data_IF_328780328217
#
_entry.id   IF_328780328217
#
_cell.length_a   1.000
_cell.length_b   1.000
_cell.length_c   1.000
_cell.angle_alpha   90.00
_cell.angle_beta   90.00
_cell.angle_gamma   90.00
#
_symmetry.space_group_name_H-M   'P 1'
#
loop_
_entity.id
_entity.type
_entity.pdbx_description
1 polymer ?
#
# COMPACT_ATOMS: atom_id res chain seq x y z
N UNK A 1 27.60 -27.76 19.74
CA UNK A 1 26.97 -26.16 19.50
C UNK A 1 26.51 -26.04 18.02
N UNK A 2 27.09 -25.90 16.90
CA UNK A 2 26.04 -25.31 15.55
C UNK A 2 24.90 -25.99 15.48
N UNK A 3 24.76 -27.49 15.87
CA UNK A 3 23.11 -28.36 15.36
C UNK A 3 22.07 -27.60 16.83
N UNK A 4 22.80 -27.26 17.84
CA UNK A 4 22.03 -26.76 19.07
C UNK A 4 21.46 -25.20 17.89
N UNK A 5 22.24 -24.30 17.90
CA UNK A 5 21.85 -23.43 17.31
C UNK A 5 20.49 -23.07 16.18
N UNK A 6 20.77 -24.59 14.91
CA UNK A 6 19.96 -24.49 14.31
C UNK A 6 18.86 -25.11 14.71
N UNK A 7 18.68 -25.86 15.73
CA UNK A 7 17.21 -26.37 16.20
C UNK A 7 17.14 -24.88 17.04
N UNK A 8 17.41 -24.23 17.52
CA UNK A 8 16.99 -23.50 17.79
C UNK A 8 16.39 -22.26 17.55
N UNK A 9 16.84 -22.17 16.43
CA UNK A 9 16.27 -20.95 15.54
C UNK A 9 15.53 -21.53 14.35
N UNK A 10 14.92 -23.03 14.37
CA UNK A 10 14.37 -23.71 13.75
C UNK A 10 12.59 -23.78 14.67
N UNK A 11 12.93 -23.40 16.28
CA UNK A 11 12.01 -23.66 16.86
C UNK A 11 11.28 -22.54 16.98
N UNK A 12 12.38 -20.92 17.33
CA UNK A 12 11.52 -19.71 16.98
C UNK A 12 11.47 -19.37 16.12
N UNK A 13 11.76 -19.84 14.48
CA UNK A 13 11.03 -19.57 13.60
C UNK A 13 10.44 -20.65 13.24
N UNK A 14 9.43 -21.56 14.39
CA UNK A 14 8.19 -21.93 14.32
C UNK A 14 7.45 -21.40 15.10
N UNK A 15 8.08 -20.72 16.39
CA UNK A 15 6.95 -20.19 17.26
C UNK A 15 6.65 -18.62 16.88
N UNK A 16 7.52 -17.50 16.29
CA UNK A 16 7.34 -16.74 15.75
C UNK A 16 6.28 -17.07 14.54
N UNK A 17 6.87 -18.31 13.69
CA UNK A 17 5.16 -18.16 12.46
C UNK A 17 3.99 -18.73 12.93
N UNK A 18 3.77 -18.98 14.81
CA UNK A 18 2.63 -19.29 15.31
C UNK A 18 2.18 -18.04 15.39
N UNK A 19 3.08 -17.49 16.24
CA UNK A 19 2.73 -16.49 17.59
C UNK A 19 2.46 -15.08 16.50
N UNK A 20 3.30 -14.62 15.55
CA UNK A 20 3.50 -13.45 14.78
C UNK A 20 2.57 -13.91 13.40
N UNK A 21 2.68 -15.07 12.91
CA UNK A 21 1.99 -14.87 11.68
C UNK A 21 0.69 -16.14 11.14
N UNK A 22 -0.54 -15.45 11.17
CA UNK A 22 -1.38 -16.18 10.17
C UNK A 22 -2.60 -16.49 11.34
N UNK A 23 -3.57 -15.82 11.36
CA UNK A 23 -5.32 -15.95 11.38
C UNK A 23 -5.45 -16.66 9.61
N UNK A 24 -5.32 -17.87 9.97
CA UNK A 24 -6.53 -18.52 8.97
C UNK A 24 -7.63 -18.63 9.08
N UNK A 25 -8.54 -19.00 7.89
CA UNK A 25 -9.90 -18.76 8.32
C UNK A 25 -10.25 -19.95 9.60
N UNK A 26 -9.25 -20.75 9.48
CA UNK A 26 -9.76 -21.87 10.97
C UNK A 26 -9.18 -21.01 12.88
N UNK A 27 -8.32 -20.50 12.14
CA UNK A 27 -7.88 -19.51 13.38
C UNK A 27 -8.97 -18.27 13.80
N UNK A 28 -9.42 -17.93 12.82
CA UNK A 28 -10.48 -16.75 12.83
C UNK A 28 -11.90 -17.57 13.64
N UNK A 29 -12.14 -17.92 12.88
CA UNK A 29 -13.62 -19.11 13.10
C UNK A 29 -13.42 -19.68 14.31
N UNK A 30 -12.17 -20.15 15.32
CA UNK A 30 -11.52 -20.52 16.57
C UNK A 30 -11.64 -19.73 17.24
N UNK A 31 -11.31 -18.24 17.31
CA UNK A 31 -11.30 -17.35 17.68
C UNK A 31 -12.63 -16.95 18.01
N UNK A 32 -13.21 -16.56 16.72
CA UNK A 32 -14.92 -15.87 16.80
C UNK A 32 -15.83 -16.58 17.98
N UNK A 33 -15.70 -18.17 18.06
CA UNK A 33 -16.90 -18.75 18.69
C UNK A 33 -16.51 -18.28 20.25
N UNK A 34 -15.46 -17.65 20.83
CA UNK A 34 -15.58 -16.64 22.33
C UNK A 34 -15.99 -15.54 22.32
N UNK A 35 -16.23 -15.58 21.27
CA UNK A 35 -16.74 -13.84 21.09
C UNK A 35 -18.33 -13.61 21.88
N UNK A 36 -19.00 -13.16 22.53
CA UNK A 36 -20.10 -12.52 22.49
C UNK A 36 -20.83 -12.12 21.42
N UNK A 37 -22.27 -12.19 21.11
CA UNK A 37 -23.03 -11.67 20.58
C UNK A 37 -23.35 -10.33 21.00
N UNK A 38 -23.16 -9.40 19.38
CA UNK A 38 -24.12 -8.31 19.44
C UNK A 38 -25.26 -8.07 20.64
N UNK A 39 -24.80 -6.73 21.10
CA UNK A 39 -26.04 -5.84 21.84
C UNK A 39 -26.88 -4.69 21.21
N UNK A 40 -27.58 -4.28 21.52
CA UNK A 40 -28.73 -3.27 20.54
C UNK A 40 -28.19 -2.24 20.14
N UNK A 41 -27.28 -1.99 21.46
CA UNK A 41 -26.48 -0.35 21.50
C UNK A 41 -24.62 -0.64 21.15
N UNK A 42 -24.21 -1.64 20.34
CA UNK A 42 -22.90 -1.54 19.60
C UNK A 42 -22.81 -1.14 19.15
N UNK A 43 -21.62 -0.40 19.15
CA UNK A 43 -21.33 0.49 17.86
C UNK A 43 -20.22 -0.24 16.91
N UNK A 44 -19.90 0.12 15.79
CA UNK A 44 -18.34 -0.20 15.23
C UNK A 44 -17.14 1.23 15.65
N UNK A 45 -17.77 2.71 15.56
CA UNK A 45 -17.36 3.54 15.89
C UNK A 45 -17.22 4.37 17.20
N UNK A 46 -15.94 4.18 18.18
CA UNK A 46 -16.04 5.54 18.88
C UNK A 46 -16.47 7.07 18.72
N UNK A 47 -16.92 7.86 19.63
CA UNK A 47 -17.06 9.20 19.30
C UNK A 47 -15.27 9.81 19.36
N UNK A 48 -15.12 10.91 18.91
CA UNK A 48 -14.03 11.43 18.31
C UNK A 48 -13.28 11.92 20.01
N UNK A 49 -13.92 11.88 20.62
CA UNK A 49 -13.17 12.61 22.02
C UNK A 49 -12.77 11.51 22.60
N UNK A 50 -12.91 10.25 22.73
CA UNK A 50 -12.81 8.86 23.73
C UNK A 50 -11.61 8.23 22.94
N UNK A 51 -10.18 9.21 23.50
CA UNK A 51 -8.97 8.68 23.42
C UNK A 51 -8.52 8.09 21.93
N UNK A 52 -9.25 7.61 20.92
CA UNK A 52 -9.16 7.28 19.93
C UNK A 52 -8.12 6.60 19.16
N UNK A 53 -7.80 6.19 18.53
CA UNK A 53 -7.11 6.21 17.51
C UNK A 53 -7.75 6.63 15.99
N UNK A 54 -6.90 7.79 15.50
CA UNK A 54 -7.44 7.97 13.99
C UNK A 54 -6.99 9.69 13.95
N UNK A 55 -6.84 10.23 15.02
CA UNK A 55 -6.63 11.55 14.90
C UNK A 55 -4.85 11.68 14.50
N UNK A 56 -4.41 11.83 13.41
CA UNK A 56 -3.26 12.40 12.82
C UNK A 56 -3.46 13.66 13.18
N UNK A 57 -1.77 14.30 14.06
CA UNK A 57 -1.96 16.11 13.78
C UNK A 57 -1.81 16.41 11.81
N UNK A 58 -2.40 17.20 11.71
CA UNK A 58 -2.58 17.76 10.20
C UNK A 58 -1.01 17.67 9.24
N UNK A 59 0.24 17.54 10.22
CA UNK A 59 1.73 17.42 9.48
C UNK A 59 2.24 15.70 9.40
N UNK A 60 1.57 14.81 9.91
CA UNK A 60 1.73 13.68 9.89
C UNK A 60 0.65 12.86 9.32
N UNK A 61 -0.03 13.65 8.20
CA UNK A 61 -1.07 12.66 7.18
C UNK A 61 -0.30 11.64 6.05
N UNK A 62 0.84 11.80 6.34
CA UNK A 62 1.97 10.71 5.49
C UNK A 62 1.74 9.52 6.17
N UNK A 63 1.79 9.55 7.53
CA UNK A 63 1.51 8.18 7.99
C UNK A 63 0.50 6.88 7.71
N UNK A 64 -0.79 7.51 7.35
CA UNK A 64 -1.50 7.19 6.53
C UNK A 64 -1.14 6.20 5.15
N UNK A 65 -0.71 6.86 4.18
CA UNK A 65 0.35 5.85 3.24
C UNK A 65 1.37 5.23 3.24
N UNK A 66 2.27 5.64 4.74
CA UNK A 66 3.04 4.81 4.84
C UNK A 66 2.30 3.70 5.47
N UNK A 67 1.69 3.81 6.16
CA UNK A 67 0.58 2.91 6.77
C UNK A 67 0.44 1.80 5.56
N UNK A 68 -0.04 1.78 4.49
CA UNK A 68 -0.69 0.94 3.37
C UNK A 68 1.02 0.64 3.01
N UNK A 69 2.03 1.49 2.48
CA UNK A 69 3.37 0.49 2.02
C UNK A 69 3.59 -0.52 3.04
N UNK A 70 3.75 -0.04 4.76
CA UNK A 70 4.21 -1.17 5.40
C UNK A 70 3.76 -2.45 6.14
N UNK A 71 2.16 -2.22 5.32
CA UNK A 71 1.27 -3.47 5.58
C UNK A 71 1.39 -4.09 4.10
N UNK A 72 1.86 -3.82 3.20
CA UNK A 72 2.11 -4.76 2.45
C UNK A 72 3.76 -5.32 2.58
N UNK A 73 4.44 -4.85 2.58
CA UNK A 73 5.72 -5.21 3.03
C UNK A 73 5.86 -6.18 4.51
N UNK A 74 5.12 -5.91 5.36
CA UNK A 74 4.87 -6.91 6.44
C UNK A 74 4.20 -8.01 6.05
N UNK A 75 3.12 -8.04 5.14
CA UNK A 75 2.34 -9.12 3.98
C UNK A 75 3.16 -9.87 3.25
N UNK A 76 3.83 -9.13 3.11
CA UNK A 76 4.88 -9.94 2.09
C UNK A 76 5.77 -10.99 2.70
N UNK A 77 6.48 -10.87 4.31
CA UNK A 77 7.09 -10.93 4.76
C UNK A 77 6.34 -12.21 5.77
N UNK A 78 5.28 -11.92 5.59
CA UNK A 78 4.23 -13.05 6.05
C UNK A 78 4.02 -14.56 5.13
N UNK A 79 3.92 -13.90 3.96
CA UNK A 79 4.11 -14.73 2.74
C UNK A 79 5.60 -15.62 2.34
N UNK A 80 6.57 -15.08 2.70
CA UNK A 80 7.84 -15.91 2.48
C UNK A 80 8.20 -16.73 3.83
N UNK A 81 7.56 -15.84 5.10
CA UNK A 81 7.51 -17.04 6.29
C UNK A 81 6.75 -18.33 5.82
N UNK A 82 5.72 -18.11 5.28
CA UNK A 82 4.68 -19.25 5.35
C UNK A 82 5.01 -20.82 4.50
N UNK A 83 4.86 -21.87 4.91
CA UNK A 83 5.36 -23.13 3.68
C UNK A 83 3.68 -22.94 2.75
N UNK A 84 2.21 -22.70 3.69
CA UNK A 84 1.55 -22.84 3.18
C UNK A 84 1.17 -22.00 2.19
N UNK A 85 0.73 -22.66 0.74
CA UNK A 85 0.09 -22.01 -0.63
C UNK A 85 -1.15 -21.69 -0.92
N UNK A 86 -1.96 -22.10 -0.44
CA UNK A 86 -3.64 -21.12 0.60
C UNK A 86 -3.09 -19.91 0.96
N UNK A 87 -2.57 -19.73 2.11
CA UNK A 87 -2.09 -18.73 2.30
C UNK A 87 -1.51 -17.78 1.78
N UNK A 88 -0.43 -17.98 0.57
CA UNK A 88 0.42 -17.43 -0.05
C UNK A 88 -0.53 -16.35 -0.78
N UNK A 89 -1.36 -17.17 -1.73
CA UNK A 89 -2.25 -17.32 -2.61
C UNK A 89 -3.11 -16.02 -1.90
N UNK A 90 -3.94 -16.17 -0.89
CA UNK A 90 -4.85 -15.01 -0.40
C UNK A 90 -4.26 -13.73 -0.02
N UNK A 91 -2.98 -13.67 0.48
CA UNK A 91 -2.69 -12.44 1.17
C UNK A 91 -1.91 -11.61 -0.37
N UNK A 92 -1.56 -12.13 -1.25
CA UNK A 92 -1.29 -11.44 -2.44
C UNK A 92 -2.21 -10.49 -3.11
N UNK A 93 -3.12 -10.79 -3.25
CA UNK A 93 -4.09 -9.65 -3.75
C UNK A 93 -3.84 -8.46 -2.36
N UNK A 94 -4.31 -8.80 -1.78
CA UNK A 94 -4.27 -7.55 -0.27
C UNK A 94 -2.83 -6.80 -0.47
N UNK A 95 -1.54 -7.58 -0.67
CA UNK A 95 -0.52 -7.00 -0.44
C UNK A 95 -0.73 -5.59 -1.67
N UNK A 96 -0.60 -6.32 -2.91
CA UNK A 96 -0.98 -5.46 -4.22
C UNK A 96 -1.95 -4.44 -4.36
N UNK A 97 -3.07 -4.61 -3.36
CA UNK A 97 -3.99 -3.39 -3.09
C UNK A 97 -3.40 -2.24 -1.98
N UNK A 98 -2.88 -3.21 -1.15
CA UNK A 98 -2.25 -1.71 -0.09
C UNK A 98 -0.99 -0.93 -0.78
N UNK A 99 -0.24 -1.59 -1.42
CA UNK A 99 0.70 -1.11 -2.67
C UNK A 99 0.41 0.03 -3.42
N UNK A 100 -0.41 -0.22 -4.13
CA UNK A 100 -1.60 0.44 -5.40
C UNK A 100 -2.01 1.53 -4.22
N UNK A 101 -2.65 1.42 -3.56
CA UNK A 101 -2.76 2.50 -2.16
C UNK A 101 -2.09 3.40 -2.11
N UNK A 102 -0.98 3.05 -1.76
CA UNK A 102 0.38 4.00 -1.37
C UNK A 102 0.38 4.62 -2.70
N UNK A 103 1.02 4.02 -3.29
CA UNK A 103 1.20 4.92 -4.94
C UNK A 103 0.48 6.00 -5.14
N UNK A 104 -0.68 5.82 -4.90
CA UNK A 104 -1.96 7.03 -5.46
C UNK A 104 -2.00 8.06 -4.75
N UNK A 105 -2.44 7.56 -3.34
CA UNK A 105 -2.27 8.38 -2.13
C UNK A 105 -1.39 9.50 -1.82
N UNK A 106 0.61 8.51 -1.85
CA UNK A 106 1.65 9.77 -2.28
C UNK A 106 1.38 10.56 -3.32
N UNK A 107 1.32 9.83 -4.56
CA UNK A 107 0.99 10.97 -5.48
C UNK A 107 0.01 12.12 -5.65
N UNK A 108 -0.85 11.67 -5.23
CA UNK A 108 -2.32 12.58 -4.80
C UNK A 108 -1.41 14.10 -3.74
N UNK A 109 -1.16 13.44 -2.88
CA UNK A 109 -0.55 14.28 -2.00
C UNK A 109 0.73 15.29 -1.85
N UNK A 110 1.47 14.55 -3.11
CA UNK A 110 2.63 14.92 -3.75
C UNK A 110 2.36 16.31 -4.96
N UNK A 111 1.35 16.11 -5.29
CA UNK A 111 0.77 17.01 -6.69
C UNK A 111 0.07 17.66 -6.03
N UNK A 112 -0.93 17.33 -5.22
CA UNK A 112 -1.44 18.81 -4.48
C UNK A 112 -0.71 19.67 -3.80
N UNK A 113 0.72 19.24 -2.96
CA UNK A 113 1.40 20.13 -2.12
C UNK A 113 2.02 20.90 -3.54
N UNK A 114 2.70 20.29 -4.68
CA UNK A 114 3.62 20.98 -5.36
C UNK A 114 2.68 21.99 -5.88
N UNK A 115 1.57 22.10 -6.35
CA UNK A 115 0.40 22.62 -6.96
C UNK A 115 -0.15 24.09 -6.28
N UNK A 116 -0.04 23.46 -4.41
CA UNK A 116 0.03 24.84 -3.40
C UNK A 116 1.27 25.92 -3.63
N UNK A 117 2.57 24.73 -3.91
CA UNK A 117 3.60 25.57 -3.77
C UNK A 117 4.17 26.47 -5.46
N UNK A 118 3.26 26.54 -6.31
CA UNK A 118 3.50 27.20 -7.80
C UNK A 118 2.54 28.06 -7.30
N UNK A 119 1.70 28.36 -6.35
CA UNK A 119 0.68 29.64 -6.69
C UNK A 119 -0.49 30.00 -7.95
N UNK A 120 0.12 28.80 -9.06
CA UNK A 120 -1.21 28.95 -9.65
C UNK A 120 -0.91 27.92 -10.82
N UNK A 121 -2.59 27.79 -10.68
CA UNK A 121 -2.75 26.13 -11.26
C UNK A 121 -2.41 25.97 -13.11
N UNK A 122 -1.85 25.41 -13.47
CA UNK A 122 -1.88 25.40 -15.00
C UNK A 122 -3.11 24.21 -15.42
N UNK A 123 -3.18 25.16 -16.47
CA UNK A 123 -3.91 23.96 -17.91
C UNK A 123 -4.01 22.92 -18.24
N UNK A 124 -4.46 21.80 -17.85
CA UNK A 124 -4.02 20.42 -17.89
C UNK A 124 -3.70 19.49 -16.84
N UNK A 125 -3.93 20.58 -15.48
CA UNK A 125 -3.95 19.52 -14.38
C UNK A 125 -4.75 17.92 -13.81
N UNK A 126 -3.71 17.14 -13.61
CA UNK A 126 -4.63 15.64 -13.33
C UNK A 126 -6.05 15.73 -12.48
N UNK A 127 -7.33 15.13 -12.53
CA UNK A 127 -7.95 15.15 -11.54
C UNK A 127 -7.25 14.22 -10.11
N UNK A 128 -7.13 15.00 -9.51
CA UNK A 128 -7.43 14.07 -8.50
C UNK A 128 -8.26 12.86 -7.75
N UNK A 129 -9.45 13.27 -8.28
CA UNK A 129 -10.21 12.45 -8.02
C UNK A 129 -10.45 10.81 -8.66
N UNK A 130 -9.53 10.87 -9.85
CA UNK A 130 -9.25 9.91 -10.83
C UNK A 130 -8.42 8.79 -9.77
N UNK A 131 -8.46 7.77 -10.22
CA UNK A 131 -7.81 6.20 -9.78
C UNK A 131 -6.41 6.03 -10.27
N UNK A 132 -6.42 6.51 -11.77
CA UNK A 132 -5.73 6.05 -13.11
C UNK A 132 -4.29 6.23 -12.27
N UNK A 133 -3.40 5.86 -12.16
CA UNK A 133 -1.97 5.77 -12.00
C UNK A 133 -1.21 6.63 -12.91
N UNK A 134 -1.56 6.20 -14.16
CA UNK A 134 -0.67 6.53 -15.33
C UNK A 134 -0.52 8.11 -15.55
N UNK A 135 -1.44 8.70 -14.83
CA UNK A 135 -2.34 9.62 -15.35
C UNK A 135 -1.68 11.00 -13.83
N UNK A 136 -1.90 10.07 -12.64
CA UNK A 136 -1.22 11.05 -11.69
C UNK A 136 0.20 10.95 -11.80
N UNK A 137 1.10 10.00 -12.52
CA UNK A 137 2.46 9.72 -12.83
C UNK A 137 2.39 10.81 -13.69
N UNK A 138 2.13 10.79 -14.96
CA UNK A 138 2.95 11.77 -16.40
C UNK A 138 2.43 13.30 -15.70
N UNK A 139 1.89 13.80 -14.24
CA UNK A 139 1.42 14.81 -14.10
C UNK A 139 2.25 15.30 -13.13
N UNK A 140 2.90 14.20 -12.02
CA UNK A 140 3.73 14.19 -10.91
C UNK A 140 5.49 14.48 -11.66
N UNK A 141 5.63 13.53 -12.54
CA UNK A 141 6.72 14.04 -13.26
C UNK A 141 7.57 14.70 -13.60
N UNK A 142 6.67 15.69 -14.06
CA UNK A 142 6.50 17.11 -14.62
C UNK A 142 7.43 18.10 -13.28
N UNK A 143 7.64 17.60 -12.25
CA UNK A 143 7.67 18.71 -10.74
C UNK A 143 9.08 18.16 -10.05
N UNK A 144 9.43 16.69 -11.00
CA UNK A 144 10.81 15.61 -10.32
C UNK A 144 11.67 15.79 -11.40
N UNK A 145 11.40 16.02 -12.66
CA UNK A 145 12.73 16.07 -13.41
C UNK A 145 12.60 14.80 -14.62
N UNK A 146 11.44 15.49 -15.50
CA UNK A 146 11.01 14.22 -16.64
C UNK A 146 11.86 13.69 -17.27
N UNK A 147 13.26 14.38 -17.21
CA UNK A 147 14.77 13.47 -17.84
C UNK A 147 15.31 12.30 -17.81
N UNK A 148 15.44 12.47 -16.40
CA UNK A 148 15.76 11.64 -14.99
C UNK A 148 15.63 10.18 -15.52
N UNK A 149 17.07 9.37 -15.03
CA UNK A 149 17.44 8.27 -15.77
C UNK A 149 16.20 7.02 -14.65
N UNK A 150 16.26 7.76 -13.11
CA UNK A 150 15.71 7.09 -12.53
C UNK A 150 13.65 7.34 -12.00
N UNK A 151 13.60 8.58 -12.73
CA UNK A 151 12.25 9.18 -13.13
C UNK A 151 11.85 8.27 -13.93
N UNK A 152 12.38 7.46 -15.16
CA UNK A 152 11.63 7.39 -16.16
C UNK A 152 11.85 5.55 -16.23
N UNK A 153 12.75 5.19 -15.23
CA UNK A 153 12.48 3.57 -14.75
C UNK A 153 11.35 3.42 -13.81
N UNK A 154 11.25 4.04 -12.77
CA UNK A 154 10.23 4.14 -11.59
C UNK A 154 8.77 4.40 -12.79
N UNK A 155 8.98 5.29 -13.81
CA UNK A 155 7.60 5.41 -14.55
C UNK A 155 6.96 3.78 -15.15
N UNK A 156 8.25 3.08 -15.47
CA UNK A 156 7.62 2.13 -16.09
C UNK A 156 6.91 0.95 -15.27
N UNK A 157 7.75 1.22 -14.03
CA UNK A 157 6.90 0.54 -13.28
C UNK A 157 5.27 0.40 -12.77
N UNK A 158 5.00 2.07 -12.76
CA UNK A 158 3.49 2.73 -12.74
C UNK A 158 2.37 2.11 -13.73
N UNK A 159 3.31 1.93 -14.82
CA UNK A 159 2.76 1.79 -16.03
C UNK A 159 2.35 0.80 -16.11
N UNK A 160 3.40 -0.47 -15.71
CA UNK A 160 3.04 -2.00 -16.06
C UNK A 160 2.05 -2.18 -14.75
N UNK A 161 1.71 -1.44 -13.78
CA UNK A 161 1.34 -1.43 -12.55
C UNK A 161 -0.29 -1.05 -13.22
N UNK A 162 0.03 -0.14 -14.03
CA UNK A 162 -1.44 0.78 -14.17
C UNK A 162 -2.11 -0.28 -15.48
N UNK A 163 -1.09 -0.95 -15.81
CA UNK A 163 -1.98 -1.81 -17.62
C UNK A 163 -2.39 -2.88 -16.64
N UNK A 164 -2.22 -3.45 -15.46
CA UNK A 164 -2.93 -4.37 -14.77
C UNK A 164 -4.16 -3.84 -14.12
N UNK A 165 -4.28 -2.52 -13.32
CA UNK A 165 -5.20 -2.17 -12.63
C UNK A 165 -5.74 -0.94 -12.56
N UNK A 166 -6.00 -0.80 -13.93
CA UNK A 166 -6.27 0.85 -14.34
C UNK A 166 -7.15 1.34 -13.18
N UNK A 167 -8.54 1.25 -13.04
CA UNK A 167 -9.19 1.32 -11.99
C UNK A 167 -9.10 1.11 -10.26
N UNK A 168 -8.42 0.30 -10.30
CA UNK A 168 -7.99 0.04 -9.11
C UNK A 168 -8.70 -0.86 -7.89
N UNK A 169 -9.24 -1.73 -9.09
CA UNK A 169 -10.50 -3.32 -8.63
C UNK A 169 -9.57 -4.39 -8.97
N UNK A 170 -8.76 -5.05 -9.80
CA UNK A 170 -8.35 -6.15 -9.97
C UNK A 170 -7.63 -6.83 -8.83
N UNK A 171 -7.13 -6.45 -7.92
CA UNK A 171 -6.47 -6.50 -6.91
C UNK A 171 -7.27 -7.35 -5.61
N UNK A 172 -8.27 -6.29 -5.77
CA UNK A 172 -9.46 -6.41 -4.56
C UNK A 172 -10.37 -7.72 -4.26
N UNK A 173 -10.84 -8.15 -5.45
CA UNK A 173 -11.98 -9.50 -6.25
C UNK A 173 -10.80 -10.62 -6.57
N UNK A 174 -11.45 -11.82 -5.92
CA UNK A 174 -11.20 -12.54 -6.58
C UNK A 174 -11.38 -12.83 -7.91
N UNK A 175 -10.73 -13.98 -9.01
CA UNK A 175 -10.91 -13.99 -10.25
C UNK A 175 -12.81 -14.13 -10.85
N UNK A 176 -13.40 -14.76 -10.10
CA UNK A 176 -14.68 -15.11 -10.49
C UNK A 176 -15.39 -13.95 -10.38
N UNK A 177 -15.43 -12.90 -9.10
CA UNK A 177 -15.77 -11.94 -8.88
C UNK A 177 -14.98 -10.22 -10.28
N UNK A 178 -14.15 -10.72 -10.48
CA UNK A 178 -13.43 -9.67 -11.19
C UNK A 178 -14.06 -10.10 -12.84
N UNK A 179 -14.22 -11.43 -13.31
CA UNK A 179 -14.62 -11.86 -14.53
C UNK A 179 -16.19 -11.49 -15.14
N UNK A 180 -17.08 -11.88 -13.84
CA UNK A 180 -17.99 -11.29 -13.66
C UNK A 180 -18.56 -9.93 -13.45
N UNK A 181 -18.21 -8.96 -13.11
CA UNK A 181 -18.25 -7.72 -12.72
C UNK A 181 -17.64 -7.00 -14.40
N UNK A 182 -17.07 -7.46 -14.91
CA UNK A 182 -15.86 -6.71 -16.11
C UNK A 182 -16.68 -7.64 -17.45
N UNK A 183 -17.16 -8.94 -17.14
CA UNK A 183 -17.98 -9.33 -18.40
C UNK A 183 -16.96 -10.05 -19.10
N UNK A 184 -15.73 -10.20 -18.86
CA UNK A 184 -14.74 -10.88 -19.57
C UNK A 184 -13.59 -11.42 -18.51
N UNK A 185 -12.56 -12.41 -19.16
CA UNK A 185 -11.53 -13.61 -18.58
C UNK A 185 -10.48 -12.41 -18.50
N UNK A 186 -9.97 -12.09 -17.17
CA UNK A 186 -8.86 -11.41 -16.89
C UNK A 186 -8.19 -12.43 -16.17
N UNK A 187 -7.20 -12.01 -17.59
CA UNK A 187 -5.53 -12.92 -16.63
C UNK A 187 -4.79 -12.13 -15.86
N UNK A 188 -4.53 -12.47 -14.85
CA UNK A 188 -3.73 -11.74 -13.69
C UNK A 188 -2.12 -12.15 -13.93
N UNK A 189 -1.45 -11.06 -14.04
CA UNK A 189 -0.07 -11.22 -13.87
C UNK A 189 0.62 -12.10 -12.87
N UNK A 190 1.41 -13.05 -13.62
CA UNK A 190 2.07 -14.11 -12.80
C UNK A 190 3.00 -12.92 -11.08
N UNK A 191 2.83 -13.14 -10.32
CA UNK A 191 3.89 -12.06 -9.07
C UNK A 191 5.09 -13.34 -8.40
N UNK A 192 6.21 -12.85 -8.68
CA UNK A 192 7.30 -13.66 -7.98
C UNK A 192 7.26 -12.65 -6.68
N UNK A 193 7.28 -13.16 -5.45
CA UNK A 193 7.26 -12.73 -4.21
C UNK A 193 8.51 -11.95 -4.03
N UNK A 194 9.56 -12.05 -4.35
CA UNK A 194 11.16 -11.54 -4.33
C UNK A 194 11.25 -10.37 -5.10
N UNK A 195 10.99 -10.57 -6.17
CA UNK A 195 10.53 -9.12 -7.58
C UNK A 195 10.11 -8.10 -6.91
N UNK A 196 8.66 -8.85 -6.46
CA UNK A 196 7.95 -8.01 -5.73
C UNK A 196 8.36 -7.23 -4.56
N UNK A 197 8.88 -7.96 -4.00
CA UNK A 197 8.99 -6.72 -2.45
C UNK A 197 10.64 -6.09 -3.06
N UNK A 198 11.00 -6.52 -4.00
CA UNK A 198 12.26 -5.56 -4.03
C UNK A 198 11.42 -4.03 -5.12
N UNK A 199 10.83 -4.56 -5.57
CA UNK A 199 10.25 -3.42 -6.88
C UNK A 199 9.28 -2.09 -5.36
N UNK A 200 8.27 -3.07 -4.72
CA UNK A 200 7.75 -2.49 -4.03
C UNK A 200 9.12 -1.34 -2.70
N UNK A 201 9.93 -1.95 -2.10
CA UNK A 201 11.03 -0.83 -2.03
C UNK A 201 11.73 -0.29 -2.58
N UNK A 202 12.16 -0.40 -3.62
CA UNK A 202 12.84 0.87 -4.49
C UNK A 202 11.57 1.91 -5.08
N UNK A 203 10.28 1.63 -5.25
CA UNK A 203 9.67 2.70 -5.35
C UNK A 203 9.01 3.35 -4.05
N UNK A 204 9.03 2.54 -3.00
CA UNK A 204 8.88 3.31 -2.03
C UNK A 204 9.80 4.43 -1.17
N UNK A 205 10.78 3.86 -1.35
CA UNK A 205 12.12 4.85 -0.74
C UNK A 205 12.58 5.73 -2.08
N UNK A 206 11.89 6.04 -3.07
CA UNK A 206 11.49 6.74 -4.58
C UNK A 206 10.72 7.90 -4.09
N UNK A 207 9.30 7.10 -3.96
CA UNK A 207 8.41 7.58 -3.27
C UNK A 207 8.03 9.00 -2.25
N UNK A 208 8.66 8.20 -1.03
CA UNK A 208 9.16 9.03 0.05
C UNK A 208 10.13 10.61 -0.51
N UNK A 209 10.94 10.26 -0.77
CA UNK A 209 11.86 11.01 -1.51
C UNK A 209 11.31 12.24 -2.25
N UNK A 210 10.41 11.59 -3.18
CA UNK A 210 9.53 12.70 -4.04
C UNK A 210 8.75 13.12 -2.65
N UNK A 211 7.85 12.96 -1.61
CA UNK A 211 7.15 13.43 -0.75
C UNK A 211 7.43 14.55 -0.03
N UNK A 212 8.71 13.98 0.32
CA UNK A 212 9.90 15.09 0.77
C UNK A 212 9.94 16.11 0.57
N UNK A 213 10.21 16.21 -0.74
CA UNK A 213 10.41 17.29 -1.62
C UNK A 213 9.08 18.17 -1.96
N UNK A 214 8.00 17.44 -1.99
CA UNK A 214 7.13 18.18 -2.18
C UNK A 214 6.52 19.39 -1.13
N UNK A 215 6.66 18.54 1.00
CA UNK A 215 6.69 18.64 1.74
C UNK A 215 7.58 20.49 1.53
N UNK A 216 8.58 20.24 1.29
CA UNK A 216 9.65 21.32 1.81
C UNK A 216 9.52 22.20 0.74
N UNK A 217 9.08 22.10 -0.35
CA UNK A 217 8.90 23.02 -1.10
C UNK A 217 7.42 23.86 -0.53
N UNK A 218 6.64 23.23 0.16
CA UNK A 218 5.50 24.25 0.58
C UNK A 218 5.91 24.81 2.24
N UNK A 219 6.57 24.58 2.85
CA UNK A 219 7.20 24.77 4.27
C UNK A 219 8.06 25.92 4.09
N UNK A 220 8.66 25.94 3.16
CA UNK A 220 9.49 27.13 2.31
C UNK A 220 8.62 28.06 2.38
N UNK A 221 7.41 28.08 1.50
CA UNK A 221 6.15 29.13 1.38
C UNK A 221 5.65 29.63 2.59
N UNK A 222 5.05 28.77 3.30
CA UNK A 222 4.23 28.56 4.40
C UNK A 222 4.99 30.05 5.82
N UNK A 223 6.73 29.47 6.07
CA UNK A 223 7.23 29.86 7.01
C UNK A 223 8.30 31.36 6.86
N UNK A 224 7.89 31.77 5.28
CA UNK A 224 8.06 33.64 4.30
C UNK A 224 7.07 34.34 4.42
N UNK A 225 5.87 33.39 5.04
CA UNK A 225 4.71 35.03 5.10
C UNK A 225 4.46 35.13 6.42
#
# INVERSE_FOLDING_TARGET
MRRLKKNYRKQIKRQLSRDFFLLSKSDINSISLYVPNLKDDDTLFVPREDNGYGHFPDDDEILMQNGYASTSVLLLNLIKLSNDRFLKESYINPVMFCFRQYLELTMKDSLLRFRLWRKSPSRGEANLDGHNLFNLWRDLKQYIGPKDKEVNRIGKLVEELNAADEDGTLFRYNEFLTNSIKNTVITRPLIDINVIKLRILQMYSFFEGVNELARKGLEEIVGNR
#
